data_IF_811359585816
#
_entry.id   IF_811359585816
#
_cell.length_a   1.000
_cell.length_b   1.000
_cell.length_c   1.000
_cell.angle_alpha   90.00
_cell.angle_beta   90.00
_cell.angle_gamma   90.00
#
_symmetry.space_group_name_H-M   'P 1'
#
loop_
_entity.id
_entity.type
_entity.pdbx_description
1 polymer ?
#
# COMPACT_ATOMS: atom_id res chain seq x y z
N UNK A 1 -0.76 -26.59 -21.06
CA UNK A 1 -0.16 -26.49 -22.22
C UNK A 1 0.38 -25.19 -20.86
N UNK A 2 1.71 -24.95 -21.39
CA UNK A 2 2.64 -24.11 -20.21
C UNK A 2 2.78 -22.61 -21.07
N UNK A 3 2.43 -21.99 -20.38
CA UNK A 3 2.69 -20.10 -20.48
C UNK A 3 4.26 -20.01 -21.14
N UNK A 4 4.31 -19.23 -22.31
CA UNK A 4 5.52 -18.73 -22.83
C UNK A 4 6.43 -17.58 -21.95
N UNK A 5 5.56 -16.86 -21.48
CA UNK A 5 6.28 -15.46 -20.66
C UNK A 5 4.93 -15.28 -19.70
N UNK A 6 5.49 -15.14 -18.45
CA UNK A 6 4.61 -14.48 -16.72
C UNK A 6 5.16 -13.20 -16.59
N UNK A 7 4.32 -12.30 -16.42
CA UNK A 7 4.62 -11.45 -16.10
C UNK A 7 4.03 -10.74 -14.74
N UNK A 8 5.11 -10.58 -13.41
CA UNK A 8 4.71 -10.30 -12.42
C UNK A 8 4.39 -8.87 -12.07
N UNK A 9 3.83 -8.25 -11.52
CA UNK A 9 3.45 -6.99 -10.66
C UNK A 9 4.75 -7.00 -9.35
N UNK A 10 4.76 -5.89 -8.55
CA UNK A 10 5.90 -5.98 -7.71
C UNK A 10 5.55 -5.75 -6.54
N UNK A 11 4.66 -4.74 -6.40
CA UNK A 11 4.28 -4.41 -4.89
C UNK A 11 3.06 -5.73 -4.54
N UNK A 12 3.44 -6.05 -3.26
CA UNK A 12 2.27 -7.18 -3.10
C UNK A 12 2.60 -8.72 -3.14
N UNK A 13 2.96 -8.52 -5.01
CA UNK A 13 3.42 -9.40 -5.13
C UNK A 13 4.80 -10.22 -5.47
N UNK A 14 6.00 -9.24 -5.66
CA UNK A 14 7.16 -9.69 -5.32
C UNK A 14 7.72 -9.41 -4.11
N UNK A 15 6.98 -8.36 -3.73
CA UNK A 15 7.99 -7.34 -2.57
C UNK A 15 6.93 -7.33 -1.71
N UNK A 16 6.70 -7.61 -0.15
CA UNK A 16 6.06 -6.98 0.39
C UNK A 16 6.02 -5.21 1.31
N UNK A 17 5.18 -4.54 -0.15
CA UNK A 17 5.96 -3.53 0.46
C UNK A 17 4.64 -2.67 1.33
N UNK A 18 3.36 -3.04 1.05
CA UNK A 18 2.16 -2.54 1.35
C UNK A 18 2.31 -1.80 2.68
N UNK A 19 2.75 -2.60 3.75
CA UNK A 19 2.65 -1.86 4.92
C UNK A 19 4.07 -0.69 5.52
N UNK A 20 5.17 -0.45 4.45
CA UNK A 20 5.65 0.73 4.33
C UNK A 20 4.65 1.63 3.60
N UNK A 21 4.29 1.68 2.93
CA UNK A 21 3.08 2.50 2.26
C UNK A 21 2.23 3.16 2.99
N UNK A 22 1.60 2.34 4.09
CA UNK A 22 0.64 2.74 4.73
C UNK A 22 1.04 3.71 5.98
N UNK A 23 2.76 3.34 7.03
CA UNK A 23 3.50 4.10 7.26
C UNK A 23 3.85 5.47 7.00
N UNK A 24 4.44 5.13 5.52
CA UNK A 24 4.64 6.93 5.29
C UNK A 24 3.17 7.85 4.92
N UNK A 25 1.98 7.20 4.54
CA UNK A 25 0.91 7.92 4.41
C UNK A 25 0.42 8.22 6.02
N UNK A 26 0.67 7.83 7.12
CA UNK A 26 0.04 8.24 8.33
C UNK A 26 1.34 8.75 8.93
N UNK A 27 2.26 9.02 8.73
CA UNK A 27 3.72 10.19 8.88
C UNK A 27 2.78 11.53 7.98
N UNK A 28 2.26 11.40 6.89
CA UNK A 28 1.91 12.44 5.89
C UNK A 28 1.04 13.23 6.73
N UNK A 29 -0.16 12.14 7.46
CA UNK A 29 -1.43 12.82 7.84
C UNK A 29 -0.71 13.33 9.01
N UNK A 30 -0.15 12.71 10.20
CA UNK A 30 0.30 13.35 11.47
C UNK A 30 0.92 14.62 11.11
N UNK A 31 1.84 14.86 10.38
CA UNK A 31 2.39 15.67 10.01
C UNK A 31 1.34 16.93 9.75
N UNK A 32 0.14 16.94 8.69
CA UNK A 32 -0.63 17.86 8.40
C UNK A 32 -1.77 17.90 9.44
N UNK A 33 -1.48 17.15 10.99
CA UNK A 33 -2.38 17.18 11.64
C UNK A 33 -3.62 16.36 12.00
N UNK A 34 -3.71 15.92 11.18
CA UNK A 34 -4.98 14.94 11.04
C UNK A 34 -4.15 13.30 12.23
N UNK A 35 -5.28 12.59 12.55
CA UNK A 35 -5.27 11.76 13.32
C UNK A 35 -5.86 10.20 12.35
N UNK A 36 -5.34 8.89 12.19
CA UNK A 36 -6.07 8.00 11.71
C UNK A 36 -5.88 6.63 11.93
N UNK A 37 -6.37 5.90 12.79
CA UNK A 37 -5.55 4.93 12.95
C UNK A 37 -4.87 3.63 12.11
N UNK A 38 -4.34 2.65 12.69
CA UNK A 38 -3.42 1.99 11.08
C UNK A 38 -4.28 0.97 10.45
N UNK A 39 -5.18 0.25 11.67
CA UNK A 39 -6.61 -0.85 10.80
C UNK A 39 -7.26 0.15 9.81
N UNK A 40 -8.01 1.64 9.93
CA UNK A 40 -8.26 2.38 9.63
C UNK A 40 -7.83 2.63 8.20
N UNK A 41 -6.77 2.72 8.14
CA UNK A 41 -5.56 3.02 6.83
C UNK A 41 -5.71 1.69 6.39
N UNK A 42 -5.33 1.11 6.96
CA UNK A 42 -5.19 -0.58 6.09
C UNK A 42 -6.58 -0.98 4.99
N UNK A 43 -7.82 -1.13 6.03
CA UNK A 43 -8.82 -0.89 5.70
C UNK A 43 -9.36 0.11 4.43
N UNK A 44 -9.08 1.44 4.46
CA UNK A 44 -9.25 2.46 3.45
C UNK A 44 -8.38 2.57 2.13
N UNK A 45 -7.22 2.85 2.42
CA UNK A 45 -6.09 2.81 1.69
C UNK A 45 -5.07 2.02 1.23
N UNK A 46 -5.41 0.46 1.85
CA UNK A 46 -4.30 -0.25 1.15
C UNK A 46 -4.35 -0.78 -0.38
N UNK A 47 -3.73 -0.98 -1.36
CA UNK A 47 -3.51 -1.08 -2.53
C UNK A 47 -4.72 -0.16 -3.63
N UNK A 48 -4.59 1.25 -3.12
CA UNK A 48 -5.85 2.18 -3.88
C UNK A 48 -4.88 3.23 -4.56
N UNK A 49 -5.03 3.92 -5.13
CA UNK A 49 -3.87 4.76 -5.92
C UNK A 49 -5.46 6.34 -5.43
N UNK A 50 -3.96 7.07 -4.31
CA UNK A 50 -4.95 8.29 -4.15
C UNK A 50 -5.24 9.37 -5.41
N UNK A 51 -5.99 9.58 -5.70
CA UNK A 51 -6.40 10.95 -6.72
C UNK A 51 -6.52 12.16 -6.10
#
# INVERSE_FOLDING_TARGET
>A
MTPDLVIFDCDGVLVDSEGLSVSALLGMITLAGGSVSEDAAYEHFLGKSMK
#
